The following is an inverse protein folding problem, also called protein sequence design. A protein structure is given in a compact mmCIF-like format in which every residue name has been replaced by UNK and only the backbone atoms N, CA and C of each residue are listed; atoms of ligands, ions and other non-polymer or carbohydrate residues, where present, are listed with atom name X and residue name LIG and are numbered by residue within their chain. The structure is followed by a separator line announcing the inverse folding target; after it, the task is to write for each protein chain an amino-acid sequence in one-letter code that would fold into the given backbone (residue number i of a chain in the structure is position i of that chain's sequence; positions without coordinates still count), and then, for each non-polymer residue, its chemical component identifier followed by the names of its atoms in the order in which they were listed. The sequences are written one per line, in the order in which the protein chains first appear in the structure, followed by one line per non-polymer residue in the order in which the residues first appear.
data_IF_216828020568
#
_entry.id   IF_216828020568
#
_cell.length_a   1.000
_cell.length_b   1.000
_cell.length_c   1.000
_cell.angle_alpha   90.00
_cell.angle_beta   90.00
_cell.angle_gamma   90.00
#
_symmetry.space_group_name_H-M   'P 1'
#
loop_
_entity.id
_entity.type
_entity.pdbx_description
1 polymer ?
#
# COMPACT_ATOMS: atom_id res chain seq x y z
N UNK A 1 -18.24 -9.19 -0.05
CA UNK A 1 -19.92 -9.55 -0.93
C UNK A 1 -19.51 -10.05 -2.41
N UNK A 2 -20.66 -10.37 -2.84
CA UNK A 2 -19.91 -10.97 -4.60
C UNK A 2 -19.61 -9.80 -5.70
N UNK A 3 -19.17 -10.52 -6.63
CA UNK A 3 -18.86 -10.15 -7.58
C UNK A 3 -19.99 -10.29 -8.83
N UNK A 4 -20.32 -9.12 -9.49
CA UNK A 4 -21.21 -9.18 -10.24
C UNK A 4 -21.06 -9.95 -11.32
N UNK A 5 -21.85 -10.35 -12.35
CA UNK A 5 -21.51 -10.99 -13.57
C UNK A 5 -21.11 -9.60 -14.30
N UNK A 6 -20.42 -9.85 -15.25
CA UNK A 6 -20.24 -8.99 -16.41
C UNK A 6 -18.97 -8.12 -15.91
N UNK A 7 -17.71 -8.80 -14.37
CA UNK A 7 -16.56 -7.68 -14.51
C UNK A 7 -15.50 -8.20 -14.92
N UNK A 8 -14.67 -7.72 -15.16
CA UNK A 8 -13.25 -7.84 -15.76
C UNK A 8 -12.13 -8.38 -14.71
N UNK A 9 -11.52 -9.51 -14.66
CA UNK A 9 -10.42 -10.05 -13.31
C UNK A 9 -9.32 -9.62 -13.63
N UNK A 10 -8.41 -8.80 -12.84
CA UNK A 10 -6.72 -8.71 -13.12
C UNK A 10 -5.86 -8.52 -12.10
N UNK A 11 -4.99 -8.98 -12.06
CA UNK A 11 -3.92 -8.42 -11.02
C UNK A 11 -2.97 -7.96 -11.01
N UNK A 12 -2.76 -6.45 -10.62
CA UNK A 12 -2.19 -5.65 -10.52
C UNK A 12 -0.95 -5.90 -9.44
N UNK A 13 0.44 -5.91 -9.99
CA UNK A 13 1.41 -6.41 -8.96
C UNK A 13 2.64 -5.20 -9.17
N UNK A 14 3.34 -4.52 -8.25
CA UNK A 14 4.25 -3.86 -8.32
C UNK A 14 5.58 -4.93 -7.93
N UNK A 15 6.79 -4.35 -8.39
CA UNK A 15 7.92 -5.31 -8.36
C UNK A 15 8.87 -4.86 -8.66
N UNK A 16 10.74 -4.99 -8.44
CA UNK A 16 11.65 -4.48 -9.06
C UNK A 16 12.01 -3.59 -8.04
N UNK A 17 11.33 -3.35 -6.96
CA UNK A 17 12.12 -2.45 -5.77
C UNK A 17 13.30 -2.87 -5.07
N UNK A 18 14.18 -2.33 -4.83
CA UNK A 18 15.33 -2.52 -3.98
C UNK A 18 15.24 -3.11 -2.76
N UNK A 19 14.22 -2.29 -2.26
CA UNK A 19 13.75 -2.43 -0.85
C UNK A 19 15.04 -2.08 0.07
N UNK A 20 15.14 -3.07 1.57
CA UNK A 20 15.83 -2.03 2.23
C UNK A 20 15.89 -2.65 3.82
N UNK A 21 16.47 -1.94 4.45
CA UNK A 21 16.14 -2.37 6.47
C UNK A 21 15.71 -1.03 6.64
N UNK A 22 14.72 -1.49 7.06
CA UNK A 22 13.66 -0.04 7.59
C UNK A 22 14.24 0.55 8.63
N UNK A 23 15.45 0.41 9.17
CA UNK A 23 16.18 2.01 9.82
C UNK A 23 17.23 2.24 9.17
N UNK A 24 18.09 1.35 8.74
CA UNK A 24 19.24 1.62 7.98
C UNK A 24 19.19 1.77 6.55
N UNK A 25 18.26 1.56 5.98
CA UNK A 25 18.23 2.46 4.34
C UNK A 25 16.59 3.06 3.79
N UNK A 26 15.96 2.96 4.80
CA UNK A 26 14.95 4.49 5.55
C UNK A 26 14.69 5.78 4.62
N UNK A 27 16.22 6.15 4.93
CA UNK A 27 16.28 7.98 4.20
C UNK A 27 17.05 7.85 2.90
N UNK A 28 17.19 6.57 2.06
CA UNK A 28 17.33 6.25 1.04
C UNK A 28 16.32 6.98 -0.46
N UNK A 29 15.19 7.51 0.25
CA UNK A 29 14.25 7.53 -0.89
C UNK A 29 13.77 6.31 -1.88
N UNK A 30 13.99 5.03 -1.05
CA UNK A 30 13.44 3.82 -1.98
C UNK A 30 11.57 3.81 -2.02
N UNK A 31 11.15 2.75 -2.78
CA UNK A 31 9.59 2.94 -3.05
C UNK A 31 9.39 2.33 -2.12
N UNK A 32 8.24 2.27 -1.35
CA UNK A 32 7.49 0.90 -0.69
C UNK A 32 6.18 0.34 -1.46
N UNK A 33 6.47 -0.71 -2.15
CA UNK A 33 5.72 -1.29 -2.87
C UNK A 33 4.17 -1.18 -2.64
N UNK A 34 3.56 -1.47 -1.17
CA UNK A 34 2.21 -1.26 -0.51
C UNK A 34 1.66 0.07 -0.82
N UNK A 35 2.82 0.95 -0.61
CA UNK A 35 2.24 2.17 -0.85
C UNK A 35 2.15 2.77 -2.86
N UNK A 36 2.95 1.88 -3.30
CA UNK A 36 2.62 2.55 -4.63
C UNK A 36 1.24 1.93 -5.08
N UNK A 37 0.95 0.68 -5.04
CA UNK A 37 0.00 -0.33 -4.89
C UNK A 37 -1.17 0.50 -4.79
N UNK A 38 -1.20 0.93 -3.09
CA UNK A 38 -2.03 1.56 -2.39
C UNK A 38 -2.61 3.32 -3.76
N UNK A 39 -2.17 3.56 -3.86
CA UNK A 39 -1.88 4.74 -4.99
C UNK A 39 -2.83 5.02 -6.28
N UNK A 40 -2.38 3.12 -7.06
CA UNK A 40 -2.81 2.95 -7.90
C UNK A 40 -4.48 2.81 -7.80
N UNK A 41 -4.72 1.96 -6.91
CA UNK A 41 -6.03 0.90 -6.55
C UNK A 41 -7.04 2.43 -5.53
N UNK A 42 -6.22 3.66 -5.32
CA UNK A 42 -7.27 4.49 -4.64
C UNK A 42 -7.52 5.36 -6.16
N UNK A 43 -6.65 5.36 -7.26
CA UNK A 43 -7.11 6.09 -8.26
C UNK A 43 -8.31 5.44 -8.75
N UNK A 44 -7.92 4.05 -9.15
CA UNK A 44 -8.92 2.83 -9.83
C UNK A 44 -10.59 3.24 -8.94
N UNK A 45 -10.40 3.02 -7.78
CA UNK A 45 -11.53 2.91 -6.95
C UNK A 45 -12.52 4.41 -6.97
N UNK A 46 -11.74 5.77 -6.98
CA UNK A 46 -12.41 6.98 -7.48
C UNK A 46 -12.96 7.23 -8.93
N UNK A 47 -12.33 6.32 -9.50
CA UNK A 47 -13.04 6.27 -10.60
C UNK A 47 -13.68 5.35 -11.80
N UNK A 48 -13.87 3.97 -11.35
CA UNK A 48 -13.95 2.63 -11.41
C UNK A 48 -15.24 2.01 -9.78
N UNK A 49 -16.23 1.53 -10.73
CA UNK A 49 -16.87 0.94 -9.58
C UNK A 49 -15.95 -0.88 -9.72
N UNK A 50 -14.34 -0.26 -8.47
CA UNK A 50 -13.64 -1.60 -8.13
C UNK A 50 -14.23 -2.05 -7.37
N UNK A 51 -13.70 -3.65 -7.56
CA UNK A 51 -13.82 -4.73 -6.15
C UNK A 51 -12.61 -5.38 -6.11
N UNK A 52 -12.00 -4.49 -4.59
CA UNK A 52 -11.08 -5.30 -4.03
C UNK A 52 -10.89 -6.84 -3.59
N UNK A 53 -10.41 -8.03 -4.32
CA UNK A 53 -10.77 -9.48 -4.32
C UNK A 53 -9.54 -10.10 -3.12
N UNK A 54 -8.31 -9.60 -3.22
CA UNK A 54 -7.11 -9.97 -2.43
C UNK A 54 -6.16 -8.80 -2.66
N UNK A 55 -5.47 -8.44 -1.67
CA UNK A 55 -4.21 -7.29 -1.72
C UNK A 55 -3.16 -8.11 -0.57
N UNK A 56 -1.98 -8.18 -1.40
CA UNK A 56 -0.96 -8.65 -0.60
C UNK A 56 0.12 -7.79 -0.92
N UNK A 57 1.18 -7.54 0.40
CA UNK A 57 2.43 -6.94 -0.10
C UNK A 57 3.42 -6.95 1.17
N UNK A 58 4.74 -6.94 0.89
CA UNK A 58 5.81 -7.36 2.28
C UNK A 58 5.46 -7.83 3.53
N UNK A 59 6.63 -8.83 3.35
CA UNK A 59 6.79 -10.15 4.02
C UNK A 59 7.56 -9.90 5.78
N UNK A 60 8.29 -8.89 5.81
CA UNK A 60 9.19 -8.41 6.95
C UNK A 60 8.94 -7.30 7.51
N UNK A 61 8.85 -7.45 8.34
CA UNK A 61 8.54 -6.57 9.70
C UNK A 61 9.85 -5.02 9.65
N UNK A 62 10.78 -5.55 9.25
CA UNK A 62 11.85 -4.38 9.59
C UNK A 62 12.59 -4.27 8.00
N UNK A 63 11.92 -5.05 7.01
CA UNK A 63 11.94 -4.48 5.44
C UNK A 63 11.02 -3.67 4.83
N UNK A 64 11.89 -2.49 4.01
CA UNK A 64 10.76 -1.95 2.71
C UNK A 64 10.30 -2.59 2.37
N UNK A 65 9.10 -2.74 1.99
CA UNK A 65 8.27 -3.89 1.09
C UNK A 65 8.93 -3.58 -0.46
N UNK A 66 9.27 -4.67 -1.23
CA UNK A 66 9.70 -4.82 -2.16
C UNK A 66 9.02 -5.03 -3.51
N UNK A 67 7.77 -5.90 -3.12
CA UNK A 67 6.90 -6.16 -3.96
C UNK A 67 5.31 -6.42 -3.56
N UNK A 68 4.47 -6.14 -3.85
CA UNK A 68 2.92 -6.34 -3.65
C UNK A 68 2.31 -6.30 -4.53
N UNK A 69 0.75 -6.88 -4.77
CA UNK A 69 -0.26 -7.15 -5.84
C UNK A 69 -1.19 -7.16 -5.02
N UNK A 70 -2.39 -6.51 -5.73
CA UNK A 70 -3.93 -7.01 -5.68
C UNK A 70 -4.47 -7.35 -6.69
N UNK A 71 -5.47 -8.99 -6.41
CA UNK A 71 -6.15 -8.62 -7.51
C UNK A 71 -7.94 -8.15 -7.28
N UNK A 72 -8.12 -7.57 -8.31
CA UNK A 72 -9.45 -6.57 -7.91
C UNK A 72 -10.36 -6.95 -9.73
N UNK A 73 -11.92 -6.49 -9.59
CA UNK A 73 -12.13 -6.49 -10.40
C UNK A 73 -12.89 -5.21 -10.92
N UNK A 74 -13.46 -4.77 -11.86
CA UNK A 74 -14.19 -3.78 -12.84
C UNK A 74 -14.80 -4.11 -13.70
N UNK A 75 -16.00 -3.07 -14.09
CA UNK A 75 -16.97 -3.44 -15.11
C UNK A 75 -16.05 -4.03 -16.44
N UNK A 76 -16.61 -4.56 -17.18
CA UNK A 76 -15.94 -5.13 -18.54
C UNK A 76 -15.53 -4.05 -19.54
N UNK A 77 -16.61 -3.33 -19.76
CA UNK A 77 -16.07 -2.41 -20.99
C UNK A 77 -15.05 -1.25 -19.87
N UNK A 78 -15.22 -1.28 -18.77
CA UNK A 78 -13.82 -0.19 -17.92
C UNK A 78 -12.25 -1.05 -18.13
N UNK A 79 -12.32 -1.92 -19.00
CA UNK A 79 -11.01 -2.94 -19.09
C UNK A 79 -9.79 -2.36 -19.51
N UNK A 80 -10.51 -1.83 -20.71
CA UNK A 80 -9.48 -0.63 -21.89
C UNK A 80 -8.79 0.60 -20.73
N UNK A 81 -9.58 1.25 -19.69
CA UNK A 81 -9.22 2.74 -18.84
C UNK A 81 -8.50 1.84 -17.75
N UNK A 82 -8.27 1.19 -17.33
CA UNK A 82 -8.01 0.43 -16.57
C UNK A 82 -6.14 0.23 -16.78
N UNK A 83 -5.84 -0.18 -18.41
CA UNK A 83 -4.97 -0.38 -18.90
C UNK A 83 -4.47 0.60 -19.12
N UNK A 84 -4.84 1.91 -19.69
CA UNK A 84 -4.44 3.03 -19.87
C UNK A 84 -4.26 3.62 -18.38
N UNK A 85 -4.78 4.12 -17.73
CA UNK A 85 -4.65 4.54 -16.33
C UNK A 85 -3.37 3.95 -15.86
N UNK A 86 -2.77 2.46 -15.71
CA UNK A 86 -2.23 1.83 -15.19
C UNK A 86 -1.07 2.30 -15.85
N UNK A 87 -0.61 2.79 -17.22
CA UNK A 87 0.76 3.15 -18.04
C UNK A 87 0.90 4.51 -18.20
N UNK A 88 -0.04 5.26 -17.45
CA UNK A 88 -0.07 7.04 -17.05
C UNK A 88 0.51 6.66 -15.70
N UNK A 89 -0.21 5.93 -14.54
CA UNK A 89 0.49 6.12 -13.56
C UNK A 89 2.26 5.43 -13.31
N UNK A 90 2.27 4.39 -14.19
CA UNK A 90 3.41 3.91 -14.21
C UNK A 90 4.45 4.91 -14.83
N UNK A 91 4.27 5.47 -15.86
CA UNK A 91 5.45 6.97 -15.87
C UNK A 91 5.44 7.68 -15.15
N UNK A 92 4.46 8.07 -14.49
CA UNK A 92 4.79 9.12 -13.07
C UNK A 92 5.51 8.39 -11.94
N UNK A 93 5.73 7.20 -11.57
CA UNK A 93 6.19 6.59 -10.60
C UNK A 93 7.55 6.32 -10.78
N UNK A 94 7.54 6.02 -12.38
CA UNK A 94 9.30 5.83 -12.60
C UNK A 94 9.76 6.69 -12.97
N UNK A 95 9.16 8.22 -13.24
CA UNK A 95 10.23 9.41 -13.28
C UNK A 95 9.72 9.81 -11.80
N UNK A 96 9.00 9.53 -10.56
CA UNK A 96 9.38 10.25 -9.60
C UNK A 96 9.96 9.52 -8.51
N UNK A 97 10.81 8.33 -9.27
CA UNK A 97 11.67 7.24 -8.51
C UNK A 97 13.09 6.38 -9.40
N UNK A 98 13.37 7.48 -10.48
CA UNK A 98 13.79 7.35 -11.53
C UNK A 98 15.19 6.52 -11.23
N UNK A 99 16.31 7.10 -9.97
CA UNK A 99 17.04 7.50 -9.64
C UNK A 99 17.50 6.23 -8.33
N UNK A 100 16.46 5.94 -7.92
CA UNK A 100 16.62 5.12 -6.31
C UNK A 100 15.64 3.59 -6.98
N UNK A 101 15.04 3.31 -7.77
CA UNK A 101 14.59 2.71 -8.48
C UNK A 101 14.31 2.21 -9.99
N UNK A 102 15.60 2.24 -10.53
CA UNK A 102 15.31 2.02 -11.76
C UNK A 102 14.41 0.63 -12.33
N UNK A 103 14.78 -0.41 -11.80
CA UNK A 103 14.32 -1.23 -12.03
C UNK A 103 12.38 -1.93 -11.69
N UNK A 104 12.09 -0.87 -11.01
CA UNK A 104 10.69 -0.21 -11.04
C UNK A 104 9.47 -1.43 -12.09
N UNK A 105 8.85 -1.66 -11.49
CA UNK A 105 7.75 -2.69 -12.72
C UNK A 105 6.44 -2.50 -12.14
N UNK A 106 5.71 -2.11 -13.41
CA UNK A 106 4.06 -2.44 -12.60
C UNK A 106 3.24 -2.83 -13.11
N UNK A 107 2.84 -4.36 -13.62
CA UNK A 107 2.36 -5.24 -14.34
C UNK A 107 0.75 -5.58 -14.03
N UNK A 108 0.17 -5.53 -14.99
CA UNK A 108 -1.36 -6.22 -15.07
C UNK A 108 -1.30 -7.69 -15.52
N UNK A 109 -1.95 -8.34 -15.20
CA UNK A 109 -2.13 -9.60 -15.76
C UNK A 109 -3.69 -10.09 -15.60
N UNK A 110 -4.72 -10.38 -16.52
CA UNK A 110 -5.60 -10.96 -16.74
C UNK A 110 -5.87 -11.89 -15.76
N UNK A 111 -7.01 -11.75 -14.84
CA UNK A 111 -6.79 -13.19 -13.62
C UNK A 111 -8.01 -13.82 -13.88
N UNK A 112 -8.27 -15.22 -12.97
CA UNK A 112 -9.62 -16.13 -13.25
C UNK A 112 -10.39 -15.01 -12.21
N UNK A 113 -11.95 -15.21 -12.76
CA UNK A 113 -13.20 -14.43 -11.63
C UNK A 113 -12.83 -15.31 -10.40
N UNK A 114 -12.97 -14.43 -9.39
CA UNK A 114 -13.28 -14.52 -7.52
C UNK A 114 -14.72 -14.57 -7.49
N UNK A 115 -15.50 -15.16 -6.44
CA UNK A 115 -16.64 -15.17 -6.34
C UNK A 115 -16.84 -13.72 -5.64
N UNK A 116 -15.82 -13.74 -4.69
CA UNK A 116 -15.66 -13.06 -3.71
C UNK A 116 -15.09 -11.92 -3.57
N UNK A 117 -15.61 -10.49 -3.41
CA UNK A 117 -14.59 -9.34 -2.89
C UNK A 117 -14.99 -8.90 -1.79
N UNK A 118 -13.82 -7.77 -0.90
CA UNK A 118 -13.77 -7.38 0.33
C UNK A 118 -15.07 -6.51 -0.41
N UNK A 119 -15.83 -5.88 1.06
CA UNK A 119 -17.22 -4.80 0.59
C UNK A 119 -16.39 -3.51 0.51
N UNK A 120 -17.68 -2.76 -0.25
CA UNK A 120 -17.19 -1.60 -0.81
C UNK A 120 -16.97 -0.54 0.30
N UNK A 121 -17.18 -0.29 1.17
CA UNK A 121 -16.84 0.42 2.59
C UNK A 121 -15.74 -0.19 2.74
N UNK A 122 -15.63 -1.06 3.63
CA UNK A 122 -14.14 -1.79 4.00
C UNK A 122 -13.09 -1.60 3.12
N UNK A 123 -13.14 -1.67 1.56
CA UNK A 123 -12.15 -1.30 0.42
C UNK A 123 -12.15 -0.06 0.81
N UNK A 124 -12.82 0.74 0.94
CA UNK A 124 -12.81 2.65 0.90
C UNK A 124 -11.72 2.74 2.13
N UNK A 125 -12.40 2.13 3.64
CA UNK A 125 -11.60 2.57 4.60
C UNK A 125 -10.06 1.65 4.39
N UNK A 126 -9.97 0.49 4.20
CA UNK A 126 -8.81 -0.04 3.85
C UNK A 126 -7.38 0.79 2.97
N UNK A 127 -8.34 1.32 1.66
CA UNK A 127 -7.06 2.44 0.96
C UNK A 127 -6.97 3.22 1.72
N UNK A 128 -7.97 4.12 2.30
CA UNK A 128 -7.74 5.57 2.50
C UNK A 128 -6.91 5.43 3.80
N UNK A 129 -6.91 4.38 4.68
CA UNK A 129 -5.80 3.78 5.59
C UNK A 129 -4.58 3.66 5.55
N UNK A 130 -4.39 3.08 4.52
CA UNK A 130 -2.84 2.74 3.60
C UNK A 130 -2.53 3.89 2.94
N UNK A 131 -3.48 4.91 2.28
CA UNK A 131 -2.82 6.57 2.04
C UNK A 131 -2.42 7.14 2.82
N UNK A 132 -3.27 7.06 3.84
CA UNK A 132 -2.80 7.76 5.13
C UNK A 132 -1.63 7.84 6.17
N UNK A 133 -1.38 5.96 5.80
CA UNK A 133 -0.41 5.30 6.76
C UNK A 133 0.36 6.16 6.62
N UNK A 134 1.72 6.18 7.47
CA UNK A 134 3.54 7.25 7.50
C UNK A 134 3.92 6.10 7.06
N UNK A 135 4.92 6.78 6.30
CA UNK A 135 6.20 6.17 5.96
C UNK A 135 7.75 6.61 5.52
N UNK A 136 7.98 6.19 5.89
CA UNK A 136 9.68 7.22 5.60
C UNK A 136 10.41 7.65 6.66
N UNK A 137 11.28 8.94 6.47
CA UNK A 137 12.02 9.34 7.64
C UNK A 137 10.77 10.54 8.36
N UNK A 138 10.83 10.64 9.43
CA UNK A 138 9.61 11.29 10.38
C UNK A 138 11.04 12.57 10.63
N UNK A 139 11.75 12.20 11.47
CA UNK A 139 12.85 13.16 12.14
C UNK A 139 14.41 12.64 11.92
N UNK A 140 15.03 13.58 11.57
CA UNK A 140 16.84 13.41 11.60
C UNK A 140 17.08 13.63 12.31
N UNK A 141 18.41 13.19 13.04
CA UNK A 141 19.04 13.35 14.81
C UNK A 141 19.48 14.80 14.61
N UNK A 142 19.20 15.47 16.01
CA UNK A 142 19.52 17.30 15.44
C UNK A 142 21.41 16.96 16.04
N UNK A 143 21.62 15.87 16.60
CA UNK A 143 23.12 15.99 17.23
C UNK A 143 24.10 15.22 16.51
N UNK A 144 23.83 14.06 15.40
CA UNK A 144 23.94 13.29 14.42
C UNK A 144 24.14 13.65 13.03
N UNK A 145 24.80 14.33 12.36
CA UNK A 145 24.07 14.42 10.73
C UNK A 145 23.90 13.01 10.00
N UNK A 146 23.20 13.23 9.36
CA UNK A 146 23.11 12.12 8.43
C UNK A 146 22.26 11.00 8.98
N UNK A 147 21.93 10.75 10.71
CA UNK A 147 21.17 9.64 11.26
C UNK A 147 19.89 10.03 11.34
N UNK A 148 18.94 9.06 10.94
CA UNK A 148 17.63 9.19 11.33
C UNK A 148 17.57 8.77 12.42
N UNK A 149 16.70 10.01 13.18
CA UNK A 149 16.25 9.72 14.53
C UNK A 149 15.02 9.15 14.35
N UNK A 150 13.96 9.69 13.95
CA UNK A 150 12.54 9.15 13.44
C UNK A 150 12.25 8.53 12.54
N UNK A 151 11.42 6.95 12.34
CA UNK A 151 11.07 6.78 11.16
C UNK A 151 9.92 5.47 11.60
N UNK A 152 9.17 5.74 10.29
CA UNK A 152 8.13 4.19 10.11
C UNK A 152 7.87 3.76 8.98
N UNK A 153 8.10 2.68 8.62
CA UNK A 153 7.61 1.84 7.72
C UNK A 153 6.71 1.40 7.83
N UNK A 154 5.53 1.09 6.28
CA UNK A 154 4.52 0.45 6.34
C UNK A 154 5.09 -1.13 5.76
N UNK A 155 5.37 -1.72 6.67
CA UNK A 155 6.03 -3.12 6.37
C UNK A 155 5.26 -4.39 5.93
N UNK A 156 4.01 -4.69 6.07
CA UNK A 156 3.12 -5.28 5.30
C UNK A 156 1.74 -5.21 4.83
N UNK A 157 1.02 -5.50 4.48
CA UNK A 157 -0.84 -5.59 3.91
C UNK A 157 -0.92 -6.90 3.45
N UNK A 158 -1.54 -7.77 4.33
CA UNK A 158 -1.93 -9.62 4.18
C UNK A 158 -3.20 -9.76 4.71
N UNK A 159 -3.66 -9.97 3.04
CA UNK A 159 -5.31 -10.84 3.88
C UNK A 159 -4.55 -12.25 3.95
N UNK A 160 -5.53 -12.36 5.27
CA UNK A 160 -5.22 -13.82 5.91
C UNK A 160 -6.54 -14.21 5.77
N UNK A 161 -7.04 -15.59 5.83
CA UNK A 161 -8.08 -16.73 6.44
C UNK A 161 -9.05 -15.57 7.14
N UNK A 162 -9.83 -16.24 6.64
CA UNK A 162 -11.53 -15.78 7.36
C UNK A 162 -11.75 -14.30 7.40
N UNK A 163 -10.94 -13.91 6.20
CA UNK A 163 -11.38 -12.53 5.91
C UNK A 163 -10.74 -11.54 6.89
N UNK A 164 -9.95 -11.85 7.68
CA UNK A 164 -8.95 -10.33 8.16
C UNK A 164 -7.71 -9.95 7.23
N UNK A 165 -7.89 -8.40 7.56
CA UNK A 165 -6.23 -7.85 6.84
C UNK A 165 -5.73 -7.28 7.97
N UNK A 166 -4.52 -7.88 7.87
CA UNK A 166 -3.38 -7.13 8.54
C UNK A 166 -2.58 -6.47 8.04
N UNK A 167 -2.27 -5.35 8.96
CA UNK A 167 -1.39 -4.31 8.50
C UNK A 167 -0.15 -4.27 8.96
N UNK A 168 0.31 -4.50 9.48
CA UNK A 168 1.91 -4.16 9.91
C UNK A 168 3.10 -3.06 9.84
N UNK A 169 3.03 -2.15 10.76
CA UNK A 169 4.13 -1.02 10.68
C UNK A 169 5.13 -1.17 11.55
N UNK A 170 6.06 -0.49 11.24
CA UNK A 170 7.38 -0.73 12.35
C UNK A 170 7.92 0.74 12.73
N UNK A 171 7.68 1.56 14.02
CA UNK A 171 8.55 2.95 14.31
C UNK A 171 9.42 2.21 14.82
N UNK A 172 10.73 3.39 14.38
CA UNK A 172 11.86 3.45 15.11
C UNK A 172 12.60 4.79 15.26
N UNK A 173 12.84 5.34 16.84
CA UNK A 173 13.72 6.55 16.83
C UNK A 173 14.87 5.89 17.96
N UNK A 174 15.73 6.91 18.19
CA UNK A 174 16.64 6.90 19.37
C UNK A 174 16.30 7.65 20.71
N UNK A 175 14.60 8.47 20.18
CA UNK A 175 14.34 9.21 21.08
C UNK A 175 12.73 8.45 21.53
N UNK A 176 12.87 7.56 23.11
CA UNK A 176 11.75 7.52 23.15
C UNK A 176 9.86 7.81 23.25
N UNK A 177 9.94 9.05 23.46
CA UNK A 177 8.91 9.69 23.32
C UNK A 177 8.22 10.02 21.55
N UNK A 178 9.54 10.04 20.95
CA UNK A 178 8.91 9.93 20.00
C UNK A 178 8.61 9.06 19.02
N UNK A 179 9.04 8.16 19.52
CA UNK A 179 9.12 6.70 18.95
C UNK A 179 7.17 6.26 19.79
N UNK A 180 7.20 6.77 20.53
CA UNK A 180 5.64 6.68 21.28
C UNK A 180 4.85 7.28 20.22
N UNK A 181 5.26 8.60 20.43
CA UNK A 181 4.40 9.68 19.59
C UNK A 181 4.04 9.14 18.31
N UNK A 182 5.10 8.30 17.25
CA UNK A 182 4.94 8.14 15.83
C UNK A 182 3.97 6.91 16.09
N UNK A 183 4.25 5.60 17.33
CA UNK A 183 3.14 4.61 17.24
C UNK A 183 1.39 5.38 17.67
N UNK A 184 1.77 6.10 18.45
CA UNK A 184 -0.14 6.77 18.81
C UNK A 184 -0.75 7.02 17.56
N UNK A 185 0.07 7.86 16.27
CA UNK A 185 -0.27 8.55 15.22
C UNK A 185 -1.00 7.51 14.57
N UNK A 186 0.00 5.95 14.28
CA UNK A 186 -0.41 5.27 13.87
C UNK A 186 -1.86 4.66 14.46
N UNK A 187 -1.82 4.41 15.57
CA UNK A 187 -3.06 3.77 16.73
C UNK A 187 -4.14 5.06 15.90
N UNK A 188 -3.66 6.29 16.20
CA UNK A 188 -5.52 7.10 15.87
C UNK A 188 -5.71 6.93 14.84
N UNK A 189 -4.79 6.46 13.78
CA UNK A 189 -5.33 6.39 12.08
C UNK A 189 -6.40 5.13 12.41
N UNK A 190 -5.91 4.15 12.84
CA UNK A 190 -6.80 2.75 12.90
C UNK A 190 -7.86 3.03 13.76
N UNK A 191 -8.06 4.16 14.37
CA UNK A 191 -9.50 4.48 15.27
C UNK A 191 -10.50 5.01 14.68
N UNK A 192 -9.75 6.03 13.62
CA UNK A 192 -10.76 6.66 13.06
C UNK A 192 -11.72 5.77 11.58
N UNK A 193 -10.56 4.63 11.44
CA UNK A 193 -11.76 3.72 10.51
C UNK A 193 -12.64 2.45 10.93
N UNK A 194 -12.37 2.45 12.33
CA UNK A 194 -13.25 1.63 13.18
C UNK A 194 -14.73 2.04 13.63
N UNK A 195 -15.65 1.51 12.80
CA UNK A 195 -16.35 2.06 12.81
C UNK A 195 -17.22 1.30 14.35
N UNK A 196 -17.60 2.05 15.16
CA UNK A 196 -18.67 1.57 16.15
C UNK A 196 -19.59 0.93 15.63
N UNK A 197 -19.94 -0.10 16.41
CA UNK A 197 -21.39 -0.87 15.98
C UNK A 197 -22.65 -0.08 16.40
N UNK A 198 -23.09 0.18 15.22
CA UNK A 198 -24.22 0.83 15.24
C UNK A 198 -25.24 0.14 16.24
N UNK A 199 -25.56 0.20 17.90
CA UNK A 199 -26.49 -0.36 18.51
C UNK A 199 -27.74 0.19 18.11
#
# INVERSE_FOLDING_TARGET
MEVPAGYFFFKVEVKGLKGGHSGGDIHLGRGNANKILNRFLSRMANRQDLYLCEINGGNLRNAIPREAYAICAVPEDAKHDVRTELNIFTSEVENELAVTEPDLKLVLESETPRKMAIDQDTTTRLLKALYAAPHGVYAMSQDIPGLVETSTNLASVKMKPNHIIRIETSQRSSILSARNDMANTVRALSLIHISEPTR
#
